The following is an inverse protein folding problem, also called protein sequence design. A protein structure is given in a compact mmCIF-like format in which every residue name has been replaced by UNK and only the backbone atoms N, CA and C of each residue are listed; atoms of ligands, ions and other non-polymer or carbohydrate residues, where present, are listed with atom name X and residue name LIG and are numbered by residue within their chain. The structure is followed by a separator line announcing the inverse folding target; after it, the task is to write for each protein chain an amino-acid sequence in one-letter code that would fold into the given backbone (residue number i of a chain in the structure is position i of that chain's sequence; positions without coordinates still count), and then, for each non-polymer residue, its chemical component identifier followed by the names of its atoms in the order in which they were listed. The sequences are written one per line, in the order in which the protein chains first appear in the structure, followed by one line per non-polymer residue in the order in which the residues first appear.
data_IF_832102256602
#
_entry.id   IF_832102256602
#
_cell.length_a   1.000
_cell.length_b   1.000
_cell.length_c   1.000
_cell.angle_alpha   90.00
_cell.angle_beta   90.00
_cell.angle_gamma   90.00
#
_symmetry.space_group_name_H-M   'P 1'
#
loop_
_entity.id
_entity.type
_entity.pdbx_description
1 polymer ?
2 non-polymer ?
3 water ?
#
# COMPACT_ATOMS: atom_id res chain seq x y z
N UNK A 17 7.68 -11.99 21.22
CA UNK A 17 7.39 -10.63 20.66
C UNK A 17 7.32 -10.65 19.13
N UNK A 18 7.86 -11.71 18.54
CA UNK A 18 8.20 -11.75 17.10
C UNK A 18 6.98 -11.81 16.11
N UNK A 19 5.79 -12.24 16.50
CA UNK A 19 5.49 -13.65 16.46
C UNK A 19 5.75 -14.10 14.98
N UNK A 20 5.45 -13.27 14.01
CA UNK A 20 4.19 -13.17 13.40
C UNK A 20 3.75 -14.53 12.94
N UNK A 21 4.70 -15.38 12.62
CA UNK A 21 4.41 -16.78 12.52
C UNK A 21 3.28 -17.02 11.59
N UNK A 22 3.45 -16.62 10.34
CA UNK A 22 2.38 -16.61 9.36
C UNK A 22 2.16 -17.83 8.55
N UNK A 23 0.94 -18.32 8.61
CA UNK A 23 0.57 -19.42 7.76
C UNK A 23 -0.87 -19.81 7.97
N UNK A 24 -1.35 -20.72 7.13
CA UNK A 24 -2.66 -21.32 7.24
C UNK A 24 -3.83 -20.43 7.02
N UNK A 25 -3.89 -19.39 7.83
CA UNK A 25 -4.92 -18.40 7.70
C UNK A 25 -4.48 -17.27 6.79
N UNK A 26 -3.56 -16.47 7.24
CA UNK A 26 -3.00 -15.51 6.32
C UNK A 26 -3.06 -16.20 4.98
N UNK A 27 -2.31 -17.29 4.86
CA UNK A 27 -2.15 -17.93 3.58
C UNK A 27 -3.46 -18.07 2.84
N UNK A 28 -4.56 -18.12 3.60
CA UNK A 28 -5.88 -18.27 3.00
C UNK A 28 -6.42 -16.93 2.54
N UNK A 29 -6.31 -15.93 3.42
CA UNK A 29 -6.84 -14.60 3.15
C UNK A 29 -6.03 -13.84 2.09
N UNK A 30 -4.79 -14.26 1.85
CA UNK A 30 -3.99 -13.76 0.73
C UNK A 30 -4.60 -14.19 -0.60
N UNK A 31 -5.04 -15.45 -0.66
CA UNK A 31 -5.63 -16.01 -1.87
C UNK A 31 -6.98 -15.34 -2.16
N UNK A 32 -7.69 -14.99 -1.10
CA UNK A 32 -8.98 -14.29 -1.23
C UNK A 32 -8.77 -12.87 -1.76
N UNK A 33 -7.70 -12.23 -1.29
CA UNK A 33 -7.37 -10.88 -1.68
C UNK A 33 -6.98 -10.73 -3.13
N UNK A 34 -6.20 -11.69 -3.60
CA UNK A 34 -5.68 -11.65 -4.95
C UNK A 34 -6.72 -12.05 -5.97
N UNK A 35 -7.59 -12.98 -5.60
CA UNK A 35 -8.66 -13.43 -6.50
C UNK A 35 -9.75 -12.36 -6.68
N UNK A 36 -10.00 -11.64 -5.60
CA UNK A 36 -10.99 -10.57 -5.63
C UNK A 36 -10.55 -9.43 -6.55
N UNK A 37 -9.27 -9.11 -6.49
CA UNK A 37 -8.68 -8.08 -7.31
C UNK A 37 -8.69 -8.50 -8.78
N UNK A 38 -8.45 -9.78 -9.04
CA UNK A 38 -8.44 -10.27 -10.42
C UNK A 38 -9.85 -10.28 -11.01
N UNK A 39 -10.84 -10.64 -10.20
CA UNK A 39 -12.23 -10.66 -10.66
C UNK A 39 -12.82 -9.25 -10.83
N UNK A 40 -12.28 -8.29 -10.08
CA UNK A 40 -12.75 -6.93 -10.11
C UNK A 40 -12.33 -6.23 -11.40
N UNK A 41 -11.04 -6.33 -11.73
CA UNK A 41 -10.50 -5.72 -12.92
C UNK A 41 -11.07 -6.36 -14.17
N UNK A 42 -11.40 -7.65 -14.09
CA UNK A 42 -12.03 -8.37 -15.20
C UNK A 42 -13.49 -7.93 -15.41
N UNK A 43 -14.14 -7.59 -14.30
CA UNK A 43 -15.52 -7.12 -14.34
C UNK A 43 -15.62 -5.67 -14.80
N UNK A 44 -14.86 -4.81 -14.15
CA UNK A 44 -14.91 -3.38 -14.45
C UNK A 44 -14.49 -3.05 -15.87
N UNK A 45 -13.59 -3.86 -16.43
CA UNK A 45 -13.15 -3.62 -17.82
C UNK A 45 -13.90 -4.50 -18.81
N UNK A 46 -14.80 -5.34 -18.30
CA UNK A 46 -15.54 -6.28 -19.14
C UNK A 46 -17.04 -6.10 -19.05
N UNK A 47 -17.70 -6.97 -18.28
CA UNK A 47 -19.14 -6.96 -18.12
C UNK A 47 -19.67 -5.69 -17.43
N UNK A 48 -18.91 -5.19 -16.45
CA UNK A 48 -19.30 -3.99 -15.71
C UNK A 48 -19.50 -2.77 -16.59
N UNK A 49 -18.70 -2.65 -17.63
CA UNK A 49 -18.84 -1.58 -18.61
C UNK A 49 -20.21 -1.59 -19.26
N UNK A 50 -20.62 -2.77 -19.72
CA UNK A 50 -21.90 -2.94 -20.42
C UNK A 50 -23.09 -2.93 -19.45
N UNK A 51 -22.82 -3.31 -18.21
CA UNK A 51 -23.81 -3.27 -17.13
C UNK A 51 -24.15 -1.84 -16.71
N UNK A 52 -23.15 -0.96 -16.78
CA UNK A 52 -23.27 0.40 -16.35
C UNK A 52 -23.84 1.32 -17.42
N UNK A 53 -23.53 1.03 -18.67
CA UNK A 53 -23.94 1.92 -19.76
C UNK A 53 -25.41 1.72 -20.17
N UNK A 54 -26.09 0.79 -19.51
CA UNK A 54 -27.52 0.59 -19.73
C UNK A 54 -28.35 1.04 -18.51
N UNK A 55 -27.68 1.67 -17.54
CA UNK A 55 -28.35 2.20 -16.36
C UNK A 55 -28.94 3.59 -16.63
N UNK A 56 -29.68 4.09 -15.65
CA UNK A 56 -30.07 5.50 -15.65
C UNK A 56 -28.88 6.33 -15.16
N UNK A 57 -28.96 7.64 -15.32
CA UNK A 57 -27.83 8.51 -14.96
C UNK A 57 -27.50 8.46 -13.47
N UNK A 58 -28.53 8.49 -12.63
CA UNK A 58 -28.32 8.43 -11.17
C UNK A 58 -27.75 7.11 -10.70
N UNK A 59 -28.09 6.03 -11.41
CA UNK A 59 -27.59 4.71 -11.12
C UNK A 59 -26.14 4.57 -11.61
N UNK A 60 -25.83 5.26 -12.71
CA UNK A 60 -24.49 5.22 -13.28
C UNK A 60 -23.51 6.05 -12.46
N UNK A 61 -23.98 7.17 -11.92
CA UNK A 61 -23.20 8.00 -11.00
C UNK A 61 -22.93 7.22 -9.71
N UNK A 62 -23.90 6.42 -9.32
CA UNK A 62 -23.77 5.57 -8.15
C UNK A 62 -22.77 4.45 -8.42
N UNK A 63 -22.80 3.93 -9.65
CA UNK A 63 -21.87 2.89 -10.07
C UNK A 63 -20.47 3.47 -10.13
N UNK A 64 -20.36 4.72 -10.56
CA UNK A 64 -19.08 5.41 -10.70
C UNK A 64 -18.36 5.54 -9.37
N UNK A 65 -19.05 6.06 -8.36
CA UNK A 65 -18.43 6.31 -7.06
C UNK A 65 -18.21 5.01 -6.28
N UNK A 66 -19.08 4.03 -6.46
CA UNK A 66 -18.95 2.74 -5.79
C UNK A 66 -17.88 1.85 -6.41
N UNK A 67 -17.55 2.10 -7.67
CA UNK A 67 -16.44 1.45 -8.33
C UNK A 67 -15.13 1.95 -7.74
N UNK A 68 -15.09 3.23 -7.40
CA UNK A 68 -13.89 3.85 -6.82
C UNK A 68 -13.63 3.29 -5.43
N UNK A 69 -14.72 3.14 -4.66
CA UNK A 69 -14.64 2.65 -3.30
C UNK A 69 -14.16 1.21 -3.27
N UNK A 70 -14.61 0.42 -4.23
CA UNK A 70 -14.22 -0.95 -4.39
C UNK A 70 -12.72 -1.10 -4.69
N UNK A 71 -12.22 -0.31 -5.63
CA UNK A 71 -10.83 -0.43 -6.07
C UNK A 71 -9.87 0.14 -5.03
N UNK A 72 -10.31 1.19 -4.34
CA UNK A 72 -9.54 1.76 -3.24
C UNK A 72 -9.47 0.77 -2.07
N UNK A 73 -10.60 0.18 -1.70
CA UNK A 73 -10.64 -0.79 -0.62
C UNK A 73 -9.71 -1.97 -0.91
N UNK A 74 -9.70 -2.43 -2.16
CA UNK A 74 -8.87 -3.55 -2.57
C UNK A 74 -7.40 -3.17 -2.62
N UNK A 75 -7.12 -1.90 -2.91
CA UNK A 75 -5.76 -1.39 -2.92
C UNK A 75 -5.14 -1.50 -1.53
N UNK A 76 -5.91 -1.14 -0.50
CA UNK A 76 -5.47 -1.25 0.90
C UNK A 76 -5.18 -2.69 1.29
N UNK A 77 -6.05 -3.59 0.85
CA UNK A 77 -5.93 -4.99 1.21
C UNK A 77 -4.75 -5.64 0.48
N UNK A 78 -4.66 -5.37 -0.83
CA UNK A 78 -3.52 -5.82 -1.63
C UNK A 78 -2.20 -5.34 -1.04
N UNK A 79 -2.13 -4.06 -0.69
CA UNK A 79 -0.94 -3.46 -0.10
C UNK A 79 -0.60 -4.10 1.25
N UNK A 80 -1.63 -4.43 2.02
CA UNK A 80 -1.44 -5.01 3.33
C UNK A 80 -0.87 -6.42 3.22
N UNK A 81 -1.50 -7.22 2.37
CA UNK A 81 -1.14 -8.63 2.15
C UNK A 81 0.25 -8.80 1.56
N UNK A 82 0.63 -7.89 0.66
CA UNK A 82 1.93 -7.97 -0.01
C UNK A 82 3.07 -7.56 0.93
N UNK A 83 2.81 -6.58 1.79
CA UNK A 83 3.78 -6.14 2.79
C UNK A 83 4.02 -7.22 3.83
N UNK A 84 2.93 -7.81 4.30
CA UNK A 84 3.01 -8.87 5.28
C UNK A 84 3.68 -10.12 4.70
N UNK A 85 3.55 -10.31 3.38
CA UNK A 85 4.26 -11.39 2.70
C UNK A 85 5.75 -11.05 2.59
N UNK A 86 6.04 -9.78 2.30
CA UNK A 86 7.43 -9.31 2.19
C UNK A 86 8.15 -9.44 3.52
N UNK A 87 7.40 -9.25 4.61
CA UNK A 87 7.91 -9.43 5.96
C UNK A 87 8.11 -10.92 6.24
N UNK A 88 7.19 -11.75 5.74
CA UNK A 88 7.28 -13.20 5.91
C UNK A 88 8.46 -13.81 5.14
N UNK A 89 8.85 -13.21 4.02
CA UNK A 89 10.01 -13.68 3.27
C UNK A 89 11.33 -13.07 3.75
N UNK A 90 11.25 -12.08 4.63
CA UNK A 90 12.46 -11.41 5.13
C UNK A 90 12.93 -10.26 4.26
N UNK A 91 12.11 -9.88 3.28
CA UNK A 91 12.40 -8.72 2.46
C UNK A 91 12.18 -7.42 3.22
N UNK A 92 11.25 -7.46 4.17
CA UNK A 92 10.98 -6.33 5.04
C UNK A 92 11.07 -6.72 6.50
N UNK A 93 11.59 -5.81 7.34
CA UNK A 93 11.77 -6.14 8.75
C UNK A 93 10.43 -6.26 9.48
N UNK A 94 10.35 -7.18 10.44
CA UNK A 94 9.12 -7.41 11.21
C UNK A 94 8.70 -6.17 11.98
N UNK A 95 9.63 -5.24 12.17
CA UNK A 95 9.37 -4.06 12.96
C UNK A 95 8.81 -2.96 12.08
N UNK A 96 8.99 -3.11 10.77
CA UNK A 96 8.46 -2.13 9.85
C UNK A 96 7.13 -2.62 9.47
N UNK A 97 6.11 -1.87 9.83
CA UNK A 97 4.73 -2.24 9.53
C UNK A 97 3.98 -1.91 10.81
N UNK A 98 4.72 -1.39 11.78
CA UNK A 98 4.12 -1.04 13.02
C UNK A 98 3.44 0.28 13.02
N UNK A 99 3.39 0.96 11.89
CA UNK A 99 2.60 2.18 11.79
C UNK A 99 1.70 2.16 10.57
N UNK A 100 1.99 1.14 9.76
CA UNK A 100 1.73 0.91 8.36
C UNK A 100 0.28 0.66 8.15
N UNK A 101 -0.45 1.73 7.85
CA UNK A 101 -1.89 1.69 7.56
C UNK A 101 -2.99 1.19 8.51
N UNK A 102 -3.94 0.43 7.95
CA UNK A 102 -4.72 -0.71 8.37
C UNK A 102 -6.02 -0.96 7.65
N UNK A 114 -28.23 7.10 1.02
CA UNK A 114 -28.65 7.46 -0.32
C UNK A 114 -29.04 6.24 -1.16
N UNK A 115 -29.96 6.45 -2.11
CA UNK A 115 -30.54 5.38 -2.93
C UNK A 115 -29.53 4.68 -3.85
N UNK A 116 -29.41 3.36 -3.69
CA UNK A 116 -28.40 2.59 -4.43
C UNK A 116 -28.92 1.27 -5.05
N UNK A 117 -29.41 1.36 -6.29
CA UNK A 117 -29.79 0.17 -7.05
C UNK A 117 -28.75 -0.17 -8.13
N UNK A 118 -27.68 -0.84 -7.70
CA UNK A 118 -26.54 -1.15 -8.56
C UNK A 118 -26.65 -2.55 -9.17
N UNK A 119 -25.85 -2.82 -10.21
CA UNK A 119 -25.87 -4.12 -10.91
C UNK A 119 -25.46 -5.28 -10.03
N UNK A 120 -25.87 -6.48 -10.43
CA UNK A 120 -25.61 -7.73 -9.72
C UNK A 120 -24.11 -7.97 -9.48
N UNK A 121 -23.30 -7.74 -10.50
CA UNK A 121 -21.87 -8.01 -10.47
C UNK A 121 -21.10 -7.11 -9.55
N UNK A 122 -21.40 -5.81 -9.62
CA UNK A 122 -20.75 -4.81 -8.78
C UNK A 122 -21.17 -4.99 -7.33
N UNK A 123 -22.45 -5.28 -7.12
CA UNK A 123 -22.97 -5.48 -5.79
C UNK A 123 -22.31 -6.65 -5.08
N UNK A 124 -22.06 -7.74 -5.83
CA UNK A 124 -21.41 -8.94 -5.27
C UNK A 124 -19.97 -8.68 -4.81
N UNK A 125 -19.18 -8.08 -5.71
CA UNK A 125 -17.77 -7.78 -5.45
C UNK A 125 -17.61 -6.79 -4.31
N UNK A 126 -18.59 -5.91 -4.15
CA UNK A 126 -18.58 -4.95 -3.06
C UNK A 126 -18.82 -5.62 -1.72
N UNK A 127 -19.70 -6.62 -1.72
CA UNK A 127 -20.01 -7.39 -0.51
C UNK A 127 -18.88 -8.34 -0.13
N UNK A 128 -18.16 -8.84 -1.14
CA UNK A 128 -17.01 -9.72 -0.92
C UNK A 128 -15.84 -8.92 -0.37
N UNK A 129 -15.68 -7.70 -0.89
CA UNK A 129 -14.59 -6.81 -0.46
C UNK A 129 -14.76 -6.33 0.98
N UNK A 130 -16.01 -6.17 1.40
CA UNK A 130 -16.31 -5.77 2.75
C UNK A 130 -15.95 -6.88 3.72
N UNK A 131 -16.26 -8.12 3.35
CA UNK A 131 -15.96 -9.28 4.18
C UNK A 131 -14.47 -9.57 4.22
N UNK A 132 -13.79 -9.22 3.13
CA UNK A 132 -12.34 -9.36 3.05
C UNK A 132 -11.64 -8.30 3.90
N UNK A 133 -12.21 -7.10 3.91
CA UNK A 133 -11.62 -5.97 4.60
C UNK A 133 -11.54 -6.16 6.11
N UNK A 134 -12.68 -6.50 6.71
CA UNK A 134 -12.75 -6.71 8.16
C UNK A 134 -12.05 -8.00 8.56
N UNK A 135 -11.96 -8.93 7.62
CA UNK A 135 -11.21 -10.17 7.82
C UNK A 135 -9.73 -9.84 7.95
N UNK A 136 -9.28 -8.84 7.18
CA UNK A 136 -7.91 -8.37 7.26
C UNK A 136 -7.71 -7.46 8.48
N UNK A 137 -8.68 -6.60 8.74
CA UNK A 137 -8.62 -5.68 9.88
C UNK A 137 -8.53 -6.43 11.21
N UNK A 138 -9.27 -7.53 11.33
CA UNK A 138 -9.21 -8.34 12.54
C UNK A 138 -7.87 -9.05 12.66
N UNK A 139 -7.36 -9.48 11.50
CA UNK A 139 -6.05 -10.11 11.43
C UNK A 139 -4.94 -9.09 11.70
N UNK A 140 -5.17 -7.86 11.24
CA UNK A 140 -4.24 -6.76 11.48
C UNK A 140 -4.14 -6.40 12.94
N UNK A 141 -5.26 -6.42 13.66
CA UNK A 141 -5.26 -6.05 15.08
C UNK A 141 -4.64 -7.13 15.96
N UNK A 142 -4.98 -8.38 15.71
CA UNK A 142 -4.44 -9.50 16.48
C UNK A 142 -2.96 -9.70 16.19
N UNK A 143 -2.53 -9.18 15.05
CA UNK A 143 -1.15 -9.36 14.58
C UNK A 143 -0.25 -8.21 15.03
N UNK A 144 -0.84 -7.05 15.30
CA UNK A 144 -0.07 -5.85 15.61
C UNK A 144 -0.56 -5.02 16.79
N UNK A 145 -1.87 -4.97 16.99
CA UNK A 145 -2.44 -4.13 18.04
C UNK A 145 -2.40 -4.84 19.39
N UNK A 146 -2.65 -6.14 19.38
CA UNK A 146 -2.60 -6.96 20.60
C UNK A 146 -1.25 -6.85 21.29
N UNK A 147 -1.16 -7.05 22.61
CA UNK A 147 -2.19 -6.77 23.62
C UNK A 147 -1.82 -5.42 24.30
N UNK B 21 4.64 -0.92 -18.62
CA UNK B 21 5.15 -1.84 -17.61
C UNK B 21 6.09 -2.92 -18.15
N UNK B 22 7.27 -2.49 -18.57
CA UNK B 22 8.40 -3.38 -18.78
C UNK B 22 9.07 -3.34 -17.42
N UNK B 23 9.11 -2.15 -16.84
CA UNK B 23 9.59 -2.02 -15.51
C UNK B 23 10.65 -2.92 -14.98
N UNK B 24 11.69 -3.08 -15.79
CA UNK B 24 12.98 -3.58 -15.35
C UNK B 24 13.92 -2.43 -15.20
N UNK B 25 14.99 -2.64 -14.47
CA UNK B 25 15.85 -1.51 -14.11
C UNK B 25 15.15 -0.63 -13.08
N UNK B 26 13.90 -0.97 -12.79
CA UNK B 26 13.22 -0.46 -11.65
C UNK B 26 13.69 -1.41 -10.59
N UNK B 27 14.80 -2.10 -10.79
CA UNK B 27 15.09 -3.10 -9.81
C UNK B 27 15.90 -2.27 -8.93
N UNK B 28 16.44 -1.22 -9.49
CA UNK B 28 17.41 -0.42 -8.77
C UNK B 28 16.66 0.37 -7.73
N UNK B 29 15.53 0.92 -8.18
CA UNK B 29 14.68 1.69 -7.29
C UNK B 29 13.93 0.79 -6.32
N UNK B 30 13.74 -0.48 -6.70
CA UNK B 30 13.15 -1.46 -5.79
C UNK B 30 14.12 -1.80 -4.67
N UNK B 31 15.37 -2.09 -5.03
CA UNK B 31 16.41 -2.40 -4.06
C UNK B 31 16.71 -1.20 -3.16
N UNK B 32 16.55 0.00 -3.71
CA UNK B 32 16.79 1.24 -2.96
C UNK B 32 15.69 1.44 -1.93
N UNK B 33 14.47 1.09 -2.33
CA UNK B 33 13.30 1.23 -1.47
C UNK B 33 13.32 0.28 -0.29
N UNK B 34 13.67 -0.96 -0.58
CA UNK B 34 13.69 -2.02 0.41
C UNK B 34 14.84 -1.84 1.42
N UNK B 35 15.94 -1.27 0.96
CA UNK B 35 17.10 -0.99 1.84
C UNK B 35 16.83 0.18 2.80
N UNK B 36 16.17 1.22 2.28
CA UNK B 36 15.86 2.39 3.08
C UNK B 36 14.85 2.05 4.17
N UNK B 37 13.88 1.19 3.83
CA UNK B 37 12.93 0.67 4.81
C UNK B 37 13.67 -0.11 5.89
N UNK B 38 14.68 -0.86 5.48
CA UNK B 38 15.45 -1.70 6.41
C UNK B 38 16.32 -0.84 7.33
N UNK B 39 16.92 0.19 6.76
CA UNK B 39 17.79 1.10 7.52
C UNK B 39 17.00 1.97 8.49
N UNK B 40 15.78 2.32 8.10
CA UNK B 40 14.89 3.12 8.92
C UNK B 40 14.44 2.34 10.14
N UNK B 41 14.11 1.07 9.91
CA UNK B 41 13.64 0.20 10.96
C UNK B 41 14.77 -0.13 11.91
N UNK B 42 16.01 -0.16 11.40
CA UNK B 42 17.18 -0.41 12.23
C UNK B 42 17.55 0.82 13.05
N UNK B 43 17.26 2.00 12.50
CA UNK B 43 17.62 3.26 13.13
C UNK B 43 16.62 3.66 14.21
N UNK B 44 15.34 3.75 13.83
CA UNK B 44 14.28 4.16 14.74
C UNK B 44 14.15 3.25 15.95
N UNK B 45 14.73 2.06 15.84
CA UNK B 45 14.60 1.03 16.85
C UNK B 45 15.94 0.80 17.54
N UNK B 46 17.00 1.36 16.97
CA UNK B 46 18.35 1.24 17.54
C UNK B 46 18.87 2.58 17.99
N UNK B 47 19.76 3.17 17.20
CA UNK B 47 20.48 4.41 17.55
C UNK B 47 19.60 5.65 17.60
N UNK B 48 18.45 5.57 16.94
CA UNK B 48 17.50 6.69 16.90
C UNK B 48 16.88 7.00 18.23
N UNK B 49 16.69 5.96 19.05
CA UNK B 49 16.16 6.10 20.40
C UNK B 49 17.09 6.92 21.29
N UNK B 50 18.39 6.69 21.18
CA UNK B 50 19.40 7.42 21.94
C UNK B 50 19.51 8.87 21.47
N UNK B 51 19.21 9.10 20.20
CA UNK B 51 19.19 10.44 19.62
C UNK B 51 17.94 11.17 20.08
N UNK B 52 16.88 10.41 20.33
CA UNK B 52 15.62 10.96 20.80
C UNK B 52 15.66 11.25 22.30
N UNK B 53 16.24 10.33 23.08
CA UNK B 53 16.23 10.43 24.53
C UNK B 53 17.11 11.54 25.05
N UNK B 54 18.23 11.77 24.37
CA UNK B 54 19.15 12.83 24.74
C UNK B 54 18.88 14.04 23.84
N UNK B 55 17.71 14.65 24.00
CA UNK B 55 17.27 15.73 23.14
C UNK B 55 16.21 16.56 23.84
N UNK B 56 16.10 17.84 23.47
CA UNK B 56 15.13 18.73 24.08
C UNK B 56 13.69 18.30 23.75
N UNK B 57 12.77 18.54 24.68
CA UNK B 57 11.38 18.10 24.55
C UNK B 57 10.71 18.54 23.25
N UNK B 58 11.04 19.74 22.78
CA UNK B 58 10.46 20.24 21.54
C UNK B 58 11.08 19.61 20.30
N UNK B 59 12.39 19.36 20.35
CA UNK B 59 13.09 18.72 19.23
C UNK B 59 12.80 17.22 19.18
N UNK B 60 12.53 16.64 20.34
CA UNK B 60 12.14 15.23 20.45
C UNK B 60 10.75 15.04 19.87
N UNK B 61 9.94 16.10 19.98
CA UNK B 61 8.60 16.12 19.43
C UNK B 61 8.70 16.30 17.92
N UNK B 62 9.76 16.97 17.48
CA UNK B 62 10.04 17.13 16.07
C UNK B 62 10.59 15.83 15.49
N UNK B 63 11.30 15.08 16.32
CA UNK B 63 11.83 13.79 15.94
C UNK B 63 10.71 12.79 15.71
N UNK B 64 9.74 12.79 16.62
CA UNK B 64 8.60 11.88 16.54
C UNK B 64 7.69 12.19 15.36
N UNK B 65 7.43 13.47 15.13
CA UNK B 65 6.54 13.89 14.07
C UNK B 65 7.11 13.70 12.66
N UNK B 66 8.43 13.74 12.55
CA UNK B 66 9.09 13.63 11.26
C UNK B 66 9.44 12.20 10.93
N UNK B 67 9.66 11.40 11.98
CA UNK B 67 9.84 9.97 11.81
C UNK B 67 8.55 9.31 11.34
N UNK B 68 7.41 9.85 11.77
CA UNK B 68 6.12 9.38 11.27
C UNK B 68 5.86 9.83 9.84
N UNK B 69 6.39 10.99 9.49
CA UNK B 69 6.31 11.48 8.12
C UNK B 69 7.15 10.58 7.23
N UNK B 70 8.27 10.11 7.79
CA UNK B 70 9.22 9.25 7.11
C UNK B 70 8.68 7.85 6.87
N UNK B 71 8.13 7.27 7.93
CA UNK B 71 7.70 5.88 7.89
C UNK B 71 6.43 5.67 7.07
N UNK B 72 5.57 6.67 7.03
CA UNK B 72 4.35 6.63 6.23
C UNK B 72 4.65 6.92 4.75
N UNK B 73 5.73 7.66 4.49
CA UNK B 73 6.21 7.87 3.13
C UNK B 73 6.85 6.61 2.56
N UNK B 74 7.52 5.84 3.42
CA UNK B 74 8.22 4.65 2.97
C UNK B 74 7.26 3.49 2.71
N UNK B 75 6.19 3.42 3.50
CA UNK B 75 5.18 2.38 3.29
C UNK B 75 4.38 2.66 2.02
N UNK B 76 4.34 3.93 1.66
CA UNK B 76 3.66 4.40 0.48
C UNK B 76 4.43 3.88 -0.74
N UNK B 77 5.75 3.95 -0.65
CA UNK B 77 6.63 3.56 -1.74
C UNK B 77 6.82 2.04 -1.75
N UNK B 78 7.04 1.46 -0.57
CA UNK B 78 7.16 0.01 -0.42
C UNK B 78 5.92 -0.71 -0.98
N UNK B 79 4.75 -0.18 -0.67
CA UNK B 79 3.50 -0.73 -1.17
C UNK B 79 3.40 -0.58 -2.68
N UNK B 80 3.87 0.55 -3.21
CA UNK B 80 3.90 0.75 -4.64
C UNK B 80 4.86 -0.22 -5.32
N UNK B 81 6.09 -0.27 -4.82
CA UNK B 81 7.12 -1.14 -5.38
C UNK B 81 6.62 -2.56 -5.57
N UNK B 82 6.00 -3.10 -4.53
CA UNK B 82 5.55 -4.48 -4.56
C UNK B 82 4.37 -4.70 -5.48
N UNK B 83 3.71 -3.64 -5.88
CA UNK B 83 2.46 -3.98 -6.38
C UNK B 83 2.58 -3.91 -7.84
N UNK B 84 3.41 -3.03 -8.35
CA UNK B 84 4.36 -3.35 -9.36
C UNK B 84 5.01 -4.64 -9.40
N UNK B 85 5.47 -5.07 -8.27
CA UNK B 85 6.25 -6.32 -8.29
C UNK B 85 5.34 -7.50 -8.60
N UNK B 86 4.18 -7.52 -7.96
CA UNK B 86 3.20 -8.57 -8.19
C UNK B 86 2.62 -8.49 -9.59
N UNK B 87 2.37 -7.29 -10.07
CA UNK B 87 1.96 -7.12 -11.46
C UNK B 87 3.01 -7.68 -12.41
N UNK B 88 4.29 -7.45 -12.09
CA UNK B 88 5.38 -7.92 -12.97
C UNK B 88 5.44 -9.45 -12.96
N UNK B 89 5.21 -10.03 -11.79
CA UNK B 89 5.25 -11.48 -11.65
C UNK B 89 3.92 -12.15 -11.97
N UNK B 90 2.94 -11.35 -12.40
CA UNK B 90 1.64 -11.87 -12.85
C UNK B 90 0.75 -12.36 -11.72
N UNK B 91 0.96 -11.80 -10.53
CA UNK B 91 0.14 -12.07 -9.36
C UNK B 91 -1.07 -11.15 -9.32
N UNK B 92 -0.86 -9.92 -9.78
CA UNK B 92 -1.93 -8.95 -9.93
C UNK B 92 -1.98 -8.50 -11.38
N UNK B 93 -3.20 -8.30 -11.90
CA UNK B 93 -3.35 -7.81 -13.27
C UNK B 93 -2.85 -6.37 -13.42
N UNK B 94 -2.28 -6.05 -14.60
CA UNK B 94 -1.82 -4.71 -14.91
C UNK B 94 -2.97 -3.70 -14.89
N UNK B 95 -4.16 -4.14 -15.25
CA UNK B 95 -5.33 -3.26 -15.26
C UNK B 95 -5.62 -2.71 -13.88
N UNK B 96 -4.82 -3.16 -12.93
CA UNK B 96 -5.01 -2.83 -11.53
C UNK B 96 -4.53 -1.44 -11.25
N UNK B 97 -3.24 -1.29 -11.32
CA UNK B 97 -2.58 -0.04 -11.14
C UNK B 97 -3.26 1.24 -11.54
N UNK B 98 -4.57 1.25 -11.77
CA UNK B 98 -5.17 2.53 -12.08
C UNK B 98 -6.04 3.25 -11.07
N UNK B 99 -5.70 4.52 -10.82
CA UNK B 99 -6.33 5.32 -9.75
C UNK B 99 -6.16 4.53 -8.47
N UNK B 100 -5.17 3.63 -8.53
CA UNK B 100 -4.81 2.76 -7.40
C UNK B 100 -3.73 3.17 -6.42
N UNK B 101 -2.53 3.44 -6.92
CA UNK B 101 -1.41 3.84 -6.07
C UNK B 101 -0.55 4.90 -6.74
N UNK B 102 -0.70 6.15 -6.29
CA UNK B 102 0.07 7.26 -6.85
C UNK B 102 0.91 8.14 -5.94
N UNK B 103 0.25 9.08 -5.26
CA UNK B 103 0.94 9.99 -4.35
C UNK B 103 0.23 11.35 -4.29
N UNK B 115 13.05 24.81 15.61
CA UNK B 115 12.26 23.65 15.19
C UNK B 115 13.05 22.68 14.30
N UNK B 116 14.09 23.19 13.63
CA UNK B 116 14.79 22.45 12.59
C UNK B 116 15.78 21.41 13.13
N UNK B 117 16.39 21.71 14.27
CA UNK B 117 17.47 20.87 14.79
C UNK B 117 17.02 19.40 14.85
N UNK B 118 17.58 18.56 13.98
CA UNK B 118 17.27 17.14 13.97
C UNK B 118 18.54 16.30 13.93
N UNK B 119 18.52 15.13 14.61
CA UNK B 119 19.65 14.20 14.64
C UNK B 119 20.17 13.81 13.26
N UNK B 120 21.47 13.50 13.19
CA UNK B 120 22.15 13.24 11.93
C UNK B 120 21.54 12.05 11.17
N UNK B 121 21.19 11.00 11.90
CA UNK B 121 20.69 9.76 11.29
C UNK B 121 19.31 9.90 10.68
N UNK B 122 18.47 10.71 11.33
CA UNK B 122 17.09 10.95 10.88
C UNK B 122 17.10 11.82 9.64
N UNK B 123 17.94 12.85 9.64
CA UNK B 123 18.04 13.77 8.51
C UNK B 123 18.44 13.05 7.21
N UNK B 124 19.30 12.04 7.34
CA UNK B 124 19.80 11.28 6.20
C UNK B 124 18.71 10.43 5.58
N UNK B 125 17.92 9.80 6.44
CA UNK B 125 16.83 8.94 6.01
C UNK B 125 15.69 9.74 5.39
N UNK B 126 15.42 10.92 5.92
CA UNK B 126 14.39 11.82 5.37
C UNK B 126 14.75 12.29 3.97
N UNK B 127 16.02 12.66 3.80
CA UNK B 127 16.51 13.17 2.52
C UNK B 127 16.65 12.06 1.48
N UNK B 128 16.94 10.84 1.95
CA UNK B 128 16.95 9.67 1.08
C UNK B 128 15.55 9.28 0.70
N UNK B 129 14.59 9.49 1.60
CA UNK B 129 13.19 9.18 1.29
C UNK B 129 12.61 10.20 0.33
N UNK B 130 13.06 11.45 0.44
CA UNK B 130 12.56 12.51 -0.43
C UNK B 130 13.01 12.28 -1.86
N UNK B 131 14.20 11.70 -1.99
CA UNK B 131 14.77 11.38 -3.29
C UNK B 131 14.14 10.12 -3.88
N UNK B 132 13.78 9.19 -3.01
CA UNK B 132 13.18 7.92 -3.42
C UNK B 132 11.74 8.15 -3.88
N UNK B 133 11.07 9.07 -3.21
CA UNK B 133 9.70 9.42 -3.50
C UNK B 133 9.59 10.11 -4.86
N UNK B 134 10.51 11.02 -5.15
CA UNK B 134 10.50 11.73 -6.42
C UNK B 134 10.94 10.80 -7.54
N UNK B 135 11.71 9.78 -7.18
CA UNK B 135 12.17 8.77 -8.13
C UNK B 135 11.00 7.88 -8.54
N UNK B 136 10.19 7.49 -7.57
CA UNK B 136 9.03 6.65 -7.81
C UNK B 136 7.86 7.43 -8.42
N UNK B 137 7.67 8.67 -7.98
CA UNK B 137 6.61 9.51 -8.53
C UNK B 137 6.84 9.79 -10.01
N UNK B 138 8.11 9.98 -10.40
CA UNK B 138 8.47 10.15 -11.81
C UNK B 138 8.28 8.84 -12.56
N UNK B 139 8.56 7.73 -11.88
CA UNK B 139 8.42 6.40 -12.44
C UNK B 139 6.94 6.04 -12.61
N UNK B 140 6.13 6.40 -11.61
CA UNK B 140 4.69 6.15 -11.62
C UNK B 140 4.00 6.91 -12.73
N UNK B 141 4.44 8.14 -12.97
CA UNK B 141 3.82 8.98 -13.99
C UNK B 141 4.14 8.53 -15.41
N UNK B 142 5.36 8.08 -15.64
CA UNK B 142 5.78 7.59 -16.95
C UNK B 142 5.15 6.25 -17.30
N UNK B 143 4.69 5.54 -16.27
CA UNK B 143 4.11 4.22 -16.46
C UNK B 143 2.59 4.25 -16.60
N UNK B 144 1.94 5.30 -16.10
CA UNK B 144 0.48 5.31 -16.00
C UNK B 144 -0.24 6.60 -16.41
N UNK B 145 0.49 7.70 -16.52
CA UNK B 145 -0.16 8.95 -16.95
C UNK B 145 0.53 9.59 -18.15
N UNK B 146 1.64 9.05 -18.58
CA UNK B 146 2.28 9.60 -19.75
C UNK B 146 1.81 8.86 -20.97
N UNK B 147 1.99 9.51 -22.11
CA UNK B 147 1.55 9.03 -23.41
C UNK B 147 1.16 10.21 -24.28
N UNK B 148 0.29 11.05 -23.77
CA UNK B 148 -0.17 12.23 -24.50
C UNK B 148 0.49 13.50 -23.96
N UNK B 149 1.68 13.34 -23.37
CA UNK B 149 2.43 14.44 -22.79
C UNK B 149 3.84 14.53 -23.37
N UNK B 150 4.33 15.75 -23.62
CA UNK B 150 3.60 16.96 -23.31
C UNK B 150 3.56 17.89 -24.52
X LIG C 1 -8.25 8.88 1.55
X LIG C 1 -9.42 8.85 0.71
X LIG C 1 -7.00 8.93 0.68
X LIG C 1 -6.94 7.76 -0.17
X LIG D 1 -2.55 0.42 4.05
X LIG D 1 -3.45 -0.64 4.42
X LIG D 1 -1.35 -0.21 3.36
X LIG D 1 -0.80 -1.25 4.18
X LIG E 1 -16.25 -0.90 4.87
X LIG E 1 -15.82 -2.23 5.17
X LIG E 1 -15.29 0.14 5.45
X LIG E 1 -14.35 0.56 4.43
X LIG F 1 1.69 -16.90 0.02
X LIG F 1 0.88 -16.89 1.20
X LIG F 1 0.82 -17.07 -1.23
X LIG F 1 -0.14 -18.11 -1.08
X LIG G 1 -19.15 -10.65 -8.88
X LIG G 1 -19.09 -11.70 -7.88
X LIG G 1 -19.70 -11.16 -10.21
X LIG G 1 -18.65 -11.15 -11.19
X LIG H 1 14.72 7.51 -17.09
X LIG H 1 14.92 6.38 -17.97
X LIG H 1 15.75 8.59 -17.42
X LIG H 1 15.66 9.61 -16.43
X LIG I 1 21.93 7.15 8.90
X LIG I 1 21.62 6.08 9.82
X LIG I 1 20.85 7.15 7.81
X LIG I 1 21.34 7.57 6.52
X LIG J 1 4.23 12.86 1.70
X LIG J 1 4.65 11.73 2.51
X LIG J 1 4.86 12.73 0.32
X LIG J 1 6.01 13.59 0.23
#
# INVERSE_FOLDING_TARGET
MTEVNAFADTPWRAGVIQDFARSELFDRTFEEGMQLVEETAAYLDGAGRHDSKVLSRNAALGYATESMRLTTRLMQVASWLLVQRAVREGEMPPEAACAEAYRLAEEAPADGPAVEELPFGLMNLLQRSERLYERVRHLDRRMYVESPNEEAPRPVQNQLDRLTAAFGG
MTEVNAFADTPWRAGVIQDFARSELFDRTFEEGMQLVEETAAYLDGAGRHDSKVLSRNAALGYATESMRLTTRLMQVASWLLVQRAVREGEMPPEAACAEAYRLAEEAPADGPAVEELPFGLMNLLQRSERLYERVRHLDRRMYVESPNEEAPRPVQNQLDRLTAAFGG
EDO C1 O1 C2 O2
EDO C1 O1 C2 O2
EDO C1 O1 C2 O2
EDO C1 O1 C2 O2
EDO C1 O1 C2 O2
EDO C1 O1 C2 O2
EDO C1 O1 C2 O2
EDO C1 O1 C2 O2
#
